data_IF_855082425300
#
_entry.id   IF_855082425300
#
_cell.length_a   1.000
_cell.length_b   1.000
_cell.length_c   1.000
_cell.angle_alpha   90.00
_cell.angle_beta   90.00
_cell.angle_gamma   90.00
#
_symmetry.space_group_name_H-M   'P 1'
#
loop_
_entity.id
_entity.type
_entity.pdbx_description
1 polymer ?
#
# COMPACT_ATOMS: atom_id res chain seq x y z
N UNK A 1 65.58 -57.75 -38.30
CA UNK A 1 65.79 -57.74 -36.43
C UNK A 1 65.30 -57.24 -35.40
N UNK A 2 63.96 -57.66 -35.21
CA UNK A 2 63.75 -58.53 -34.12
C UNK A 2 64.36 -58.30 -32.72
N UNK A 3 64.10 -57.41 -31.79
CA UNK A 3 63.46 -58.48 -30.43
C UNK A 3 62.36 -57.55 -29.97
N UNK A 4 61.62 -58.32 -29.74
CA UNK A 4 60.48 -57.74 -28.98
C UNK A 4 60.96 -58.13 -26.91
N UNK A 5 61.01 -57.21 -25.66
CA UNK A 5 60.55 -57.58 -24.79
C UNK A 5 59.47 -56.94 -23.94
N UNK A 6 58.66 -57.35 -23.38
CA UNK A 6 57.54 -57.17 -22.69
C UNK A 6 57.73 -57.51 -21.12
N UNK A 7 57.69 -56.59 -20.19
CA UNK A 7 56.73 -56.70 -18.82
C UNK A 7 55.82 -56.24 -18.31
N UNK A 8 55.12 -56.93 -17.75
CA UNK A 8 53.62 -56.29 -17.45
C UNK A 8 54.03 -56.60 -15.85
N UNK A 9 52.54 -55.73 -15.05
CA UNK A 9 52.35 -55.67 -13.75
C UNK A 9 52.93 -54.93 -12.91
N UNK A 10 52.62 -54.07 -11.84
CA UNK A 10 51.10 -53.73 -11.87
C UNK A 10 50.86 -52.88 -10.64
N UNK A 11 50.07 -51.87 -10.23
CA UNK A 11 49.14 -51.33 -9.14
C UNK A 11 48.64 -50.31 -9.31
N UNK A 12 46.99 -50.32 -9.04
CA UNK A 12 46.56 -49.17 -9.11
C UNK A 12 46.81 -48.41 -7.93
N UNK A 13 47.03 -47.04 -7.49
CA UNK A 13 45.43 -46.41 -7.15
C UNK A 13 46.22 -44.61 -7.25
N UNK A 14 44.82 -44.16 -6.92
CA UNK A 14 44.63 -43.00 -6.83
C UNK A 14 45.17 -41.73 -6.85
N UNK A 15 45.40 -40.41 -6.97
CA UNK A 15 46.33 -39.28 -6.51
C UNK A 15 45.04 -38.75 -5.37
N UNK A 16 45.67 -38.20 -4.30
CA UNK A 16 44.46 -37.15 -3.41
C UNK A 16 45.88 -36.69 -2.20
N UNK A 17 45.83 -35.33 -2.50
CA UNK A 17 47.19 -34.81 -2.10
C UNK A 17 46.25 -33.11 -2.12
N UNK A 18 46.06 -33.36 -1.20
CA UNK A 18 46.61 -32.58 0.73
C UNK A 18 46.70 -31.57 0.71
N UNK A 19 45.50 -31.25 1.33
CA UNK A 19 44.92 -29.53 2.22
C UNK A 19 45.27 -28.94 3.09
N UNK A 20 46.74 -28.72 3.50
CA UNK A 20 46.79 -28.78 5.40
C UNK A 20 47.88 -27.60 5.25
N UNK A 21 48.12 -26.83 4.45
CA UNK A 21 49.27 -25.95 4.58
C UNK A 21 48.65 -24.36 4.70
N UNK A 22 47.30 -23.95 4.35
CA UNK A 22 46.73 -23.50 4.01
C UNK A 22 46.21 -22.29 5.87
N UNK A 23 45.89 -23.13 6.88
CA UNK A 23 45.06 -23.00 7.90
C UNK A 23 46.19 -21.81 9.03
N UNK A 24 47.09 -21.82 9.42
CA UNK A 24 48.09 -21.06 10.17
C UNK A 24 47.83 -19.71 9.86
N UNK A 25 47.19 -18.59 9.11
CA UNK A 25 47.42 -17.73 8.50
C UNK A 25 46.13 -16.78 9.19
N UNK A 26 45.09 -17.75 9.37
CA UNK A 26 43.92 -17.19 9.56
C UNK A 26 43.25 -16.84 11.44
N UNK A 27 44.47 -17.25 12.27
CA UNK A 27 44.06 -17.21 13.57
C UNK A 27 44.28 -15.21 14.09
N UNK A 28 44.74 -14.70 13.36
CA UNK A 28 45.47 -13.46 13.72
C UNK A 28 43.85 -12.24 13.60
N UNK A 29 43.43 -12.42 12.43
CA UNK A 29 42.78 -11.61 12.01
C UNK A 29 40.99 -11.80 12.22
N UNK A 30 40.77 -12.57 13.41
CA UNK A 30 40.05 -12.86 14.42
C UNK A 30 39.43 -11.83 15.61
N UNK A 31 39.98 -10.73 15.92
CA UNK A 31 39.63 -9.63 16.55
C UNK A 31 38.75 -8.77 16.58
N UNK A 32 38.28 -8.49 15.19
CA UNK A 32 37.29 -7.25 14.78
C UNK A 32 36.30 -7.73 14.06
N UNK A 33 35.95 -9.02 14.17
CA UNK A 33 34.71 -9.70 13.04
C UNK A 33 33.77 -10.00 13.50
N UNK A 34 33.27 -9.41 14.86
CA UNK A 34 32.22 -10.64 15.50
C UNK A 34 30.35 -9.96 15.17
N UNK A 35 30.67 -9.08 14.52
CA UNK A 35 29.28 -8.33 13.67
C UNK A 35 29.28 -8.75 12.36
N UNK A 36 30.11 -9.17 11.86
CA UNK A 36 29.73 -9.67 10.03
C UNK A 36 29.48 -11.07 9.88
N UNK A 37 29.63 -11.99 10.47
CA UNK A 37 28.92 -13.49 10.43
C UNK A 37 27.62 -13.73 10.41
N UNK A 38 27.04 -13.34 11.24
CA UNK A 38 25.27 -13.12 11.06
C UNK A 38 25.21 -11.60 9.79
N UNK A 39 25.28 -11.86 9.23
CA UNK A 39 25.05 -10.94 7.83
C UNK A 39 25.27 -11.80 6.64
N UNK A 40 26.17 -12.70 6.93
CA UNK A 40 26.34 -13.70 5.24
C UNK A 40 25.01 -14.30 5.47
N UNK A 41 24.37 -14.99 6.38
CA UNK A 41 23.12 -15.91 6.30
C UNK A 41 22.42 -15.71 5.96
N UNK A 42 21.62 -14.65 5.34
CA UNK A 42 20.44 -14.41 4.40
C UNK A 42 20.41 -12.91 4.41
N UNK A 43 21.05 -12.24 2.91
CA UNK A 43 20.45 -11.04 2.83
C UNK A 43 19.40 -10.34 2.14
N UNK A 44 18.86 -9.59 2.40
CA UNK A 44 17.61 -8.98 2.54
C UNK A 44 17.43 -8.73 1.02
N UNK A 45 15.87 -9.55 0.33
CA UNK A 45 15.79 -9.12 -0.95
C UNK A 45 15.27 -7.58 -1.15
N UNK A 46 15.05 -7.50 -2.56
CA UNK A 46 14.42 -5.87 -3.54
C UNK A 46 13.44 -6.78 -3.48
N UNK A 47 11.91 -6.11 -2.36
CA UNK A 47 10.80 -6.56 -2.12
C UNK A 47 10.26 -6.27 -3.96
N UNK A 48 10.64 -5.78 -5.33
CA UNK A 48 10.15 -5.60 -6.03
C UNK A 48 10.65 -6.26 -7.43
N UNK A 49 12.70 -7.06 -7.16
CA UNK A 49 13.05 -7.60 -8.14
C UNK A 49 13.68 -8.87 -7.54
N UNK A 50 14.00 -8.87 -6.22
CA UNK A 50 14.24 -10.45 -5.30
C UNK A 50 15.83 -10.48 -5.32
N UNK A 51 16.09 -8.98 -5.88
CA UNK A 51 17.94 -9.00 -6.31
C UNK A 51 18.02 -8.70 -4.64
N UNK A 52 19.18 -8.99 -3.99
CA UNK A 52 20.07 -9.25 -2.80
C UNK A 52 20.19 -7.26 -2.38
N UNK A 53 19.76 -6.80 -1.17
CA UNK A 53 20.10 -5.61 -1.02
C UNK A 53 21.44 -5.66 0.18
N UNK A 54 22.57 -4.76 0.04
CA UNK A 54 23.31 -4.38 1.08
C UNK A 54 22.84 -4.35 2.25
N UNK A 55 23.14 -4.61 3.41
CA UNK A 55 22.43 -4.34 5.20
C UNK A 55 23.10 -2.54 5.28
N UNK A 56 22.69 -1.96 5.65
CA UNK A 56 22.96 -0.50 5.70
C UNK A 56 22.53 0.30 4.28
N UNK A 57 22.26 -0.15 3.31
CA UNK A 57 22.35 0.37 2.21
C UNK A 57 21.53 2.05 2.06
N UNK A 58 20.73 1.87 3.10
CA UNK A 58 19.19 3.55 3.79
C UNK A 58 18.50 2.94 2.91
N UNK A 59 18.50 2.35 1.65
CA UNK A 59 17.06 2.01 1.88
C UNK A 59 16.28 0.31 1.57
N UNK A 60 15.07 0.32 1.01
CA UNK A 60 14.66 -1.20 1.12
C UNK A 60 14.74 -1.88 0.10
N UNK A 61 15.13 -0.87 -1.12
CA UNK A 61 14.81 -1.43 -2.58
C UNK A 61 16.61 -1.28 -3.51
N UNK A 62 17.06 -2.08 -4.26
CA UNK A 62 18.27 -2.06 -5.09
C UNK A 62 17.97 -0.78 -5.50
N UNK A 63 19.25 -0.59 -6.15
CA UNK A 63 19.61 0.87 -6.60
C UNK A 63 19.06 1.01 -8.17
N UNK A 64 18.64 -0.14 -8.96
CA UNK A 64 17.72 -0.12 -9.95
C UNK A 64 16.11 0.12 -9.79
N UNK A 65 15.53 -0.91 -8.96
CA UNK A 65 14.19 -0.38 -8.46
C UNK A 65 14.12 1.16 -7.87
N UNK A 66 14.87 1.57 -7.23
CA UNK A 66 14.43 2.74 -6.15
C UNK A 66 14.34 4.09 -7.04
N UNK A 67 15.21 4.27 -8.16
CA UNK A 67 14.53 4.96 -8.71
C UNK A 67 13.79 5.60 -9.55
N UNK A 68 12.91 3.72 -10.21
CA UNK A 68 12.04 3.48 -11.10
C UNK A 68 11.04 3.44 -9.95
N UNK A 69 10.53 3.70 -8.54
CA UNK A 69 9.98 3.23 -7.90
C UNK A 69 9.34 4.86 -7.26
N UNK A 70 10.70 5.87 -7.37
CA UNK A 70 10.39 7.11 -7.15
C UNK A 70 9.50 8.02 -8.59
N UNK A 71 10.16 7.58 -9.83
CA UNK A 71 9.42 8.04 -11.11
C UNK A 71 8.24 7.59 -11.13
N UNK A 72 7.48 5.84 -10.69
CA UNK A 72 6.23 5.96 -10.86
C UNK A 72 5.65 6.93 -9.71
N UNK A 73 5.86 7.11 -8.30
CA UNK A 73 5.29 8.17 -7.62
C UNK A 73 5.18 9.80 -7.70
N UNK A 74 6.12 9.79 -8.50
CA UNK A 74 6.72 11.20 -8.97
C UNK A 74 5.11 12.05 -9.27
N UNK A 75 4.19 11.31 -10.27
CA UNK A 75 3.08 11.81 -10.82
C UNK A 75 1.71 11.67 -10.10
N UNK A 76 1.01 12.65 -9.77
CA UNK A 76 -0.34 12.42 -9.06
C UNK A 76 -1.47 12.67 -10.12
N UNK A 77 -2.43 11.47 -10.70
CA UNK A 77 -3.27 11.30 -11.62
C UNK A 77 -4.35 11.57 -10.45
N UNK A 78 -5.78 12.34 -11.34
CA UNK A 78 -6.95 12.42 -11.19
C UNK A 78 -7.39 11.31 -11.94
N UNK A 79 -8.02 10.25 -10.76
CA UNK A 79 -8.58 8.67 -11.02
C UNK A 79 -10.01 8.89 -11.13
N UNK A 80 -10.49 8.41 -12.25
CA UNK A 80 -12.11 8.47 -12.36
C UNK A 80 -12.49 6.71 -12.01
N UNK A 81 -13.42 6.91 -10.43
CA UNK A 81 -13.82 5.58 -10.49
C UNK A 81 -15.29 5.20 -10.76
N UNK A 82 -15.16 3.96 -10.47
CA UNK A 82 -16.67 3.80 -11.32
C UNK A 82 -18.09 4.29 -9.94
N UNK A 83 -19.01 5.04 -10.31
CA UNK A 83 -19.70 5.56 -9.73
C UNK A 83 -20.60 4.24 -8.82
N UNK A 84 -21.12 4.30 -7.79
CA UNK A 84 -21.80 3.10 -6.87
C UNK A 84 -23.27 3.46 -7.50
N UNK A 85 -24.28 2.31 -7.03
CA UNK A 85 -25.65 2.65 -7.64
C UNK A 85 -26.60 3.53 -7.29
N UNK A 86 -25.67 3.98 -6.15
CA UNK A 86 -26.79 5.25 -5.26
C UNK A 86 -26.44 6.33 -5.27
N UNK A 87 -26.15 6.63 -6.48
CA UNK A 87 -25.76 8.19 -7.02
C UNK A 87 -24.93 9.12 -6.06
N UNK A 88 -24.20 8.50 -4.91
CA UNK A 88 -23.26 9.29 -3.89
C UNK A 88 -21.99 9.35 -4.83
N UNK A 89 -21.92 11.08 -4.80
CA UNK A 89 -20.90 11.46 -5.72
C UNK A 89 -19.42 11.53 -4.37
N UNK A 90 -18.89 10.64 -5.32
CA UNK A 90 -17.47 10.07 -4.80
C UNK A 90 -16.79 11.84 -5.26
N UNK A 91 -15.89 12.46 -3.92
CA UNK A 91 -15.17 13.62 -3.87
C UNK A 91 -13.96 13.35 -5.07
N UNK A 92 -13.13 14.40 -5.32
CA UNK A 92 -12.31 14.48 -6.58
C UNK A 92 -10.81 13.03 -6.07
N UNK A 93 -10.85 12.12 -6.67
CA UNK A 93 -9.89 10.60 -6.27
C UNK A 93 -8.13 11.24 -6.93
N UNK A 94 -7.54 11.29 -6.09
CA UNK A 94 -5.72 11.21 -6.47
C UNK A 94 -5.51 9.93 -6.50
N UNK A 95 -4.61 9.59 -7.37
CA UNK A 95 -3.42 8.61 -7.42
C UNK A 95 -2.01 8.66 -7.73
N UNK A 96 -1.02 8.65 -6.39
CA UNK A 96 0.27 8.75 -7.32
C UNK A 96 0.76 8.38 -8.08
N UNK A 97 0.55 6.97 -8.34
CA UNK A 97 0.91 5.99 -9.28
C UNK A 97 -0.47 5.30 -10.19
N UNK A 98 -0.30 4.70 -10.97
CA UNK A 98 -0.67 3.27 -11.48
C UNK A 98 -0.63 2.21 -11.08
N UNK A 99 -1.95 1.02 -10.38
CA UNK A 99 -1.15 -0.14 -9.76
C UNK A 99 -0.60 -1.15 -11.25
N UNK A 100 0.49 -0.86 -11.85
CA UNK A 100 1.41 -1.65 -12.38
C UNK A 100 2.65 -1.63 -12.41
N UNK A 101 3.36 -3.09 -13.03
CA UNK A 101 4.77 -2.74 -12.84
C UNK A 101 5.23 -3.24 -11.53
N UNK A 102 6.05 -2.18 -10.83
CA UNK A 102 6.96 -2.64 -9.50
C UNK A 102 5.44 -2.49 -8.13
N UNK A 103 4.67 -1.44 -8.83
CA UNK A 103 3.92 -0.78 -7.67
C UNK A 103 2.64 -2.16 -7.13
N UNK A 104 2.43 -2.76 -7.77
CA UNK A 104 1.81 -4.53 -6.91
C UNK A 104 2.40 -4.97 -5.94
N UNK A 105 4.03 -4.90 -6.41
CA UNK A 105 5.20 -5.62 -5.66
C UNK A 105 5.54 -5.01 -4.59
N UNK A 106 5.51 -3.53 -4.77
CA UNK A 106 6.00 -2.80 -3.45
C UNK A 106 4.60 -3.15 -2.35
N UNK A 107 3.28 -2.79 -2.75
CA UNK A 107 2.13 -2.47 -2.48
C UNK A 107 2.10 -4.29 -1.58
N UNK A 108 2.16 -5.14 -2.28
CA UNK A 108 1.84 -6.20 -1.56
C UNK A 108 2.50 -6.85 -0.77
N UNK A 109 4.16 -6.40 -0.86
CA UNK A 109 5.47 -6.44 0.38
C UNK A 109 4.87 -5.97 1.54
N UNK A 110 4.23 -4.84 1.52
CA UNK A 110 3.86 -3.87 2.75
C UNK A 110 2.44 -4.66 3.00
N UNK A 111 1.95 -5.25 2.48
CA UNK A 111 0.59 -5.50 3.06
C UNK A 111 0.50 -6.66 3.14
N UNK A 112 1.09 -7.67 2.74
CA UNK A 112 1.80 -9.17 3.03
C UNK A 112 2.55 -9.79 3.53
N UNK A 113 3.84 -8.97 3.49
CA UNK A 113 4.90 -9.26 3.94
C UNK A 113 5.87 -8.93 4.91
N UNK A 114 5.16 -7.82 5.57
CA UNK A 114 5.50 -7.27 6.50
C UNK A 114 6.66 -6.11 6.01
N UNK A 115 6.49 -5.91 5.03
CA UNK A 115 8.07 -4.36 4.70
C UNK A 115 7.31 -3.40 4.97
N UNK A 116 7.19 -3.15 6.18
CA UNK A 116 7.20 -1.88 6.83
C UNK A 116 8.34 -0.74 6.52
N UNK A 117 9.95 -1.52 6.02
CA UNK A 117 10.60 -0.67 5.73
C UNK A 117 10.08 0.14 4.40
N UNK A 118 9.19 -0.23 3.49
CA UNK A 118 8.90 0.39 2.33
C UNK A 118 8.01 1.88 2.59
N UNK A 119 7.58 1.78 4.09
CA UNK A 119 6.55 2.88 4.69
C UNK A 119 6.88 4.56 4.40
N UNK A 120 8.62 5.26 3.92
CA UNK A 120 9.08 6.29 3.95
C UNK A 120 8.74 6.29 2.06
N UNK A 121 8.90 5.07 1.38
CA UNK A 121 8.65 5.52 -0.17
C UNK A 121 7.39 5.76 -0.33
N UNK A 122 6.34 4.65 -0.01
CA UNK A 122 5.00 4.63 -0.19
C UNK A 122 4.18 5.68 0.13
N UNK A 123 4.56 6.25 1.61
CA UNK A 123 3.97 7.13 2.34
C UNK A 123 4.51 8.41 1.70
N UNK A 124 5.43 8.97 1.13
CA UNK A 124 5.66 9.89 0.14
C UNK A 124 4.67 10.33 -1.14
N UNK A 125 4.32 8.89 -1.85
CA UNK A 125 3.66 8.68 -3.11
C UNK A 125 1.87 9.31 -1.83
N UNK A 126 1.39 8.72 -1.48
CA UNK A 126 0.37 9.24 -0.16
C UNK A 126 0.39 10.58 0.07
N UNK A 127 1.31 10.65 0.71
CA UNK A 127 2.02 12.68 0.87
C UNK A 127 1.69 13.21 -0.17
N UNK A 128 2.03 12.68 -1.64
CA UNK A 128 1.98 13.92 -2.78
C UNK A 128 0.34 13.94 -3.29
N UNK A 129 0.12 12.75 -3.37
CA UNK A 129 -1.67 12.42 -3.11
C UNK A 129 -2.45 13.68 -2.91
N UNK A 130 -2.23 13.34 -0.99
CA UNK A 130 -2.85 14.79 -0.29
C UNK A 130 -2.52 15.91 -0.27
N UNK A 131 -1.05 16.05 -0.77
CA UNK A 131 -0.72 17.66 -0.93
C UNK A 131 -1.39 18.38 -2.08
N UNK A 132 -1.33 17.50 -3.37
CA UNK A 132 -1.95 18.36 -5.14
C UNK A 132 -3.48 18.50 -4.16
N UNK A 133 -4.42 17.16 -3.67
CA UNK A 133 -5.49 17.83 -3.15
C UNK A 133 -5.68 18.72 -2.62
N UNK A 134 -4.90 18.61 -1.75
CA UNK A 134 -5.33 20.42 -0.59
C UNK A 134 -4.79 21.70 -1.62
N UNK A 135 -3.64 21.74 -2.68
CA UNK A 135 -3.78 22.64 -3.29
C UNK A 135 -4.68 22.99 -4.42
N UNK A 136 -5.10 22.33 -4.58
CA UNK A 136 -6.43 22.30 -5.55
C UNK A 136 -7.76 22.71 -5.15
N UNK A 137 -7.84 22.67 -3.82
CA UNK A 137 -8.63 23.05 -2.49
C UNK A 137 -8.26 24.18 -1.99
N UNK A 138 -7.06 25.04 -2.13
CA UNK A 138 -6.63 25.66 -0.88
C UNK A 138 -7.48 27.27 -0.72
N UNK A 139 -8.35 27.53 -1.63
CA UNK A 139 -9.33 28.70 -1.27
C UNK A 139 -10.49 28.27 -0.91
N UNK A 140 -11.16 27.05 -0.95
CA UNK A 140 -12.25 26.66 -0.19
C UNK A 140 -11.84 26.24 0.98
N UNK A 141 -10.82 25.91 1.64
CA UNK A 141 -10.03 25.55 3.09
C UNK A 141 -9.93 27.14 3.63
N UNK A 142 -9.43 28.16 2.90
CA UNK A 142 -9.31 29.72 3.58
C UNK A 142 -10.71 29.95 3.62
N UNK A 143 -11.57 30.22 2.74
CA UNK A 143 -12.98 30.61 3.06
C UNK A 143 -13.95 29.85 4.08
N UNK A 144 -13.85 28.73 4.57
CA UNK A 144 -14.32 27.59 5.23
C UNK A 144 -15.25 28.30 6.37
N UNK A 145 -16.87 28.23 6.88
CA UNK A 145 -16.96 28.75 7.94
C UNK A 145 -16.49 28.84 9.46
N UNK A 146 -15.00 28.58 9.66
CA UNK A 146 -14.22 28.96 10.87
C UNK A 146 -13.45 29.73 10.36
N UNK A 147 -13.24 30.64 9.22
CA UNK A 147 -12.52 31.43 9.25
C UNK A 147 -13.31 32.60 9.47
N UNK A 148 -14.73 32.53 9.42
CA UNK A 148 -15.83 33.91 9.79
C UNK A 148 -15.95 33.90 11.19
N UNK A 149 -14.86 34.46 12.31
CA UNK A 149 -15.23 35.86 13.21
C UNK A 149 -13.81 36.35 13.52
N UNK A 150 -13.31 36.92 13.13
CA UNK A 150 -12.55 38.16 14.03
C UNK A 150 -11.46 39.10 13.44
N UNK A 151 -12.48 40.21 12.44
CA UNK A 151 -11.24 41.09 12.44
C UNK A 151 -10.80 42.01 13.80
N UNK A 152 -9.74 42.01 13.25
CA UNK A 152 -8.90 42.37 14.79
C UNK A 152 -8.04 40.98 15.32
N UNK A 153 -6.97 41.12 14.91
CA UNK A 153 -5.03 40.61 15.68
C UNK A 153 -5.28 39.23 16.55
N UNK A 154 -5.33 38.49 16.04
CA UNK A 154 -5.18 37.18 16.36
C UNK A 154 -4.69 35.99 15.53
N UNK A 155 -3.48 35.25 16.14
CA UNK A 155 -3.21 34.61 14.97
C UNK A 155 -4.00 33.22 15.02
N UNK A 156 -4.49 33.34 13.16
CA UNK A 156 -5.75 32.48 13.25
C UNK A 156 -4.91 30.81 13.34
N UNK A 157 -5.75 30.28 13.74
CA UNK A 157 -5.32 28.56 14.42
C UNK A 157 -5.24 28.06 12.57
N UNK A 158 -4.06 26.61 12.92
CA UNK A 158 -3.86 26.44 12.02
C UNK A 158 -5.27 25.60 10.95
N UNK A 159 -6.08 25.79 10.24
CA UNK A 159 -6.77 24.88 9.66
C UNK A 159 -6.35 23.40 9.45
N UNK A 160 -6.97 22.36 10.47
CA UNK A 160 -6.86 21.25 11.00
C UNK A 160 -7.39 20.56 10.21
N UNK A 161 -6.77 18.95 8.79
CA UNK A 161 -7.26 18.50 7.90
C UNK A 161 -7.40 17.34 8.35
N UNK A 162 -8.32 16.30 8.78
CA UNK A 162 -7.85 14.98 8.81
C UNK A 162 -7.66 13.83 7.69
N UNK A 163 -6.93 12.87 7.98
CA UNK A 163 -6.62 11.82 6.95
C UNK A 163 -7.03 10.63 7.57
N UNK A 164 -7.96 10.08 7.38
CA UNK A 164 -9.30 8.82 7.19
C UNK A 164 -8.31 7.44 6.76
N UNK A 165 -7.50 6.55 7.24
CA UNK A 165 -7.77 5.68 6.07
C UNK A 165 -8.58 4.58 6.30
N UNK A 166 -8.18 3.74 4.97
CA UNK A 166 -8.83 2.79 4.56
C UNK A 166 -9.09 1.93 6.05
N UNK A 167 -10.39 0.89 6.43
CA UNK A 167 -10.47 0.15 7.42
C UNK A 167 -9.84 -1.02 7.23
N UNK A 168 -8.71 -1.98 7.79
CA UNK A 168 -8.32 -3.33 7.65
C UNK A 168 -9.42 -3.85 8.30
N UNK A 169 -10.03 -5.30 7.64
CA UNK A 169 -10.75 -6.59 8.73
C UNK A 169 -10.31 -6.96 9.90
N UNK A 170 -10.94 -7.00 10.88
CA UNK A 170 -10.04 -7.81 12.15
C UNK A 170 -9.62 -9.21 12.12
N UNK A 171 -10.12 -9.69 10.77
CA UNK A 171 -9.34 -10.82 10.45
C UNK A 171 -8.14 -10.64 9.66
N UNK A 172 -8.21 -9.89 8.95
CA UNK A 172 -6.79 -9.05 8.20
C UNK A 172 -5.68 -8.26 9.09
N UNK A 173 -6.37 -7.37 10.11
CA UNK A 173 -5.16 -7.31 10.83
C UNK A 173 -4.95 -8.52 11.98
N UNK A 174 -5.67 -9.22 12.59
CA UNK A 174 -4.90 -10.08 13.29
C UNK A 174 -4.39 -11.77 12.56
N UNK A 175 -4.31 -11.56 11.52
CA UNK A 175 -3.20 -12.26 10.62
C UNK A 175 -1.92 -11.68 10.36
N UNK A 176 -2.03 -10.31 10.14
CA UNK A 176 -0.76 -9.29 9.76
C UNK A 176 0.07 -9.20 10.89
N UNK A 177 -1.30 -8.93 12.10
CA UNK A 177 -0.46 -7.99 13.42
C UNK A 177 -0.27 -6.19 13.21
N UNK A 178 -0.71 -5.87 11.88
CA UNK A 178 -0.88 -4.44 11.13
C UNK A 178 -1.62 -3.97 10.42
N UNK A 179 -2.23 -3.05 10.28
CA UNK A 179 -3.36 -2.49 9.67
C UNK A 179 -2.14 -1.64 8.39
N UNK A 180 -2.29 -1.94 7.22
CA UNK A 180 -1.45 -1.08 6.05
C UNK A 180 -1.83 0.48 5.90
N UNK A 181 -2.95 0.29 5.63
CA UNK A 181 -3.14 1.81 5.42
C UNK A 181 -3.55 2.97 6.43
N UNK A 182 -3.12 2.27 7.88
CA UNK A 182 -3.10 2.95 9.05
C UNK A 182 -1.51 3.65 9.16
N UNK A 183 -0.28 2.47 8.78
CA UNK A 183 0.90 2.83 8.79
C UNK A 183 1.69 3.81 7.59
N UNK A 184 0.58 3.75 6.62
CA UNK A 184 0.93 4.60 5.45
C UNK A 184 0.62 6.22 5.85
N UNK A 185 -1.27 6.12 6.35
CA UNK A 185 -1.26 7.39 6.64
C UNK A 185 -0.91 8.57 7.51
N UNK A 186 -0.09 7.69 8.69
CA UNK A 186 0.59 7.92 9.82
C UNK A 186 2.04 8.79 9.11
N UNK A 187 2.70 7.67 8.42
CA UNK A 187 3.96 8.21 7.73
C UNK A 187 3.73 9.28 7.02
N UNK A 188 2.65 9.58 6.11
CA UNK A 188 2.16 10.46 4.99
C UNK A 188 1.99 11.85 6.19
N UNK A 189 0.78 11.72 7.16
CA UNK A 189 0.67 12.70 7.95
C UNK A 189 2.12 13.72 8.25
N UNK A 190 3.02 12.48 8.89
CA UNK A 190 4.18 13.08 9.40
C UNK A 190 5.08 13.43 8.45
N UNK A 191 5.58 13.64 6.90
CA UNK A 191 6.14 13.74 5.90
C UNK A 191 5.39 15.23 5.32
N UNK A 192 3.89 14.93 5.51
CA UNK A 192 3.40 16.37 5.56
C UNK A 192 3.61 17.58 5.96
N UNK A 193 3.34 17.24 7.55
CA UNK A 193 3.51 18.06 8.27
C UNK A 193 4.94 18.62 8.53
N UNK A 194 5.86 18.31 7.59
CA UNK A 194 7.49 18.43 7.55
C UNK A 194 7.35 19.32 6.80
N UNK A 195 6.55 20.11 5.88
CA UNK A 195 6.41 20.50 4.33
C UNK A 195 5.46 21.49 4.43
N UNK A 196 4.26 21.57 4.78
CA UNK A 196 3.42 22.25 4.36
C UNK A 196 3.68 23.57 5.28
N UNK A 197 2.65 24.38 5.14
CA UNK A 197 2.70 25.65 5.77
C UNK A 197 2.26 25.98 6.82
N UNK A 198 2.63 26.81 8.12
CA UNK A 198 2.14 26.99 9.12
C UNK A 198 0.93 26.86 9.63
N UNK A 199 -0.35 27.20 8.41
CA UNK A 199 -1.75 27.33 8.07
C UNK A 199 -2.14 26.56 8.22
N UNK A 200 -1.87 25.52 7.83
CA UNK A 200 -2.69 23.91 7.51
C UNK A 200 -1.94 23.14 8.39
N UNK A 201 -2.49 21.93 9.08
CA UNK A 201 -1.78 21.02 9.73
C UNK A 201 -2.74 19.66 9.15
N UNK A 202 -2.12 18.63 9.15
CA UNK A 202 -2.68 17.18 9.15
C UNK A 202 -3.02 16.46 9.80
N UNK A 203 -3.83 15.82 10.31
CA UNK A 203 -3.54 14.61 11.43
C UNK A 203 -4.28 13.34 10.90
N UNK A 204 -3.62 12.20 11.22
CA UNK A 204 -4.20 10.69 11.17
C UNK A 204 -5.14 10.71 11.78
N UNK A 205 -5.70 10.38 11.65
CA UNK A 205 -7.45 9.98 12.45
C UNK A 205 -7.80 8.48 12.01
N UNK A 206 -7.93 7.61 12.67
CA UNK A 206 -8.93 5.99 12.28
C UNK A 206 -10.00 5.95 13.37
N UNK A 207 -10.74 6.41 12.69
CA UNK A 207 -12.40 6.37 13.06
C UNK A 207 -13.57 5.35 12.20
N UNK A 208 -13.07 4.70 11.16
CA UNK A 208 -13.89 3.92 10.47
C UNK A 208 -13.49 2.72 11.20
N UNK A 209 -14.53 1.97 11.30
CA UNK A 209 -14.71 0.37 11.59
C UNK A 209 -16.03 -0.32 10.54
N UNK A 210 -15.69 -1.63 10.24
CA UNK A 210 -16.48 -2.22 9.88
C UNK A 210 -17.81 -2.87 11.04
N UNK A 211 -19.55 -2.33 10.07
CA UNK A 211 -20.17 -2.34 11.26
C UNK A 211 -20.44 -3.43 11.25
N UNK A 212 -20.82 -4.28 12.97
CA UNK A 212 -20.91 -5.51 13.44
C UNK A 212 -22.20 -6.11 12.45
N UNK A 213 -22.55 -7.60 11.80
CA UNK A 213 -22.81 -7.70 10.91
C UNK A 213 -23.93 -8.53 12.48
N UNK A 214 -25.31 -7.46 12.34
CA UNK A 214 -26.37 -7.94 12.96
C UNK A 214 -26.61 -9.46 12.31
N UNK A 215 -26.42 -10.38 12.81
CA UNK A 215 -27.06 -11.66 12.63
C UNK A 215 -28.49 -11.48 12.28
N UNK A 216 -28.72 -10.80 10.81
CA UNK A 216 -30.33 -10.85 10.43
C UNK A 216 -30.88 -12.01 9.64
N UNK A 217 -31.73 -13.10 10.82
CA UNK A 217 -31.93 -14.28 11.00
C UNK A 217 -31.82 -15.08 9.93
N UNK A 218 -32.05 -16.54 10.18
CA UNK A 218 -32.24 -17.73 9.19
C UNK A 218 -33.39 -17.17 8.24
N UNK A 219 -33.60 -17.18 7.44
CA UNK A 219 -34.73 -16.99 6.76
C UNK A 219 -33.80 -16.58 5.28
N UNK A 220 -34.24 -17.91 4.32
CA UNK A 220 -33.76 -17.76 2.56
C UNK A 220 -32.22 -17.39 2.31
N UNK A 221 -31.79 -18.22 1.71
CA UNK A 221 -32.43 -19.26 0.72
C UNK A 221 -30.99 -20.19 0.02
N UNK A 222 -31.52 -21.73 0.23
CA UNK A 222 -30.36 -22.68 -0.38
C UNK A 222 -30.53 -23.17 -1.38
N UNK A 223 -30.54 -22.74 -2.39
CA UNK A 223 -30.14 -22.53 -3.71
C UNK A 223 -29.39 -21.38 -4.82
N UNK A 224 -28.23 -22.12 -4.65
CA UNK A 224 -27.13 -21.70 -5.95
C UNK A 224 -25.79 -22.63 -5.49
N UNK A 225 -26.09 -24.05 -5.24
CA UNK A 225 -25.20 -24.74 -6.05
C UNK A 225 -26.35 -26.00 -7.04
N UNK A 226 -25.76 -25.39 -8.37
CA UNK A 226 -25.47 -26.81 -9.22
C UNK A 226 -25.93 -25.78 -10.65
N UNK A 227 -24.80 -26.14 -11.95
CA UNK A 227 -24.87 -25.97 -13.03
C UNK A 227 -24.41 -24.73 -13.65
N UNK A 228 -23.24 -24.64 -14.36
CA UNK A 228 -22.61 -24.75 -15.78
C UNK A 228 -21.85 -25.01 -16.05
N UNK A 229 -21.33 -25.44 -16.74
CA UNK A 229 -19.96 -26.26 -17.07
C UNK A 229 -19.54 -25.73 -18.81
N UNK A 230 -18.78 -24.96 -19.20
CA UNK A 230 -18.74 -25.09 -20.72
C UNK A 230 -19.74 -24.12 -21.66
N UNK A 231 -19.03 -23.36 -22.37
CA UNK A 231 -19.29 -23.17 -23.90
C UNK A 231 -19.02 -21.62 -24.13
N UNK A 232 -18.10 -21.06 -25.03
CA UNK A 232 -17.91 -20.31 -25.53
C UNK A 232 -16.73 -18.76 -25.25
N UNK A 233 -15.90 -18.93 -25.63
CA UNK A 233 -14.43 -17.82 -25.59
C UNK A 233 -14.98 -16.34 -26.62
N UNK A 234 -15.10 -15.26 -25.85
CA UNK A 234 -14.36 -14.19 -26.18
C UNK A 234 -15.07 -13.23 -25.67
N UNK A 235 -16.30 -12.42 -25.46
CA UNK A 235 -16.77 -11.42 -25.09
C UNK A 235 -17.29 -11.42 -23.47
N UNK A 236 -17.32 -12.64 -22.96
CA UNK A 236 -18.00 -12.29 -21.07
C UNK A 236 -17.33 -12.06 -20.25
N UNK A 237 -16.27 -11.44 -20.79
CA UNK A 237 -14.91 -11.17 -19.95
C UNK A 237 -15.10 -9.62 -19.27
N UNK A 238 -15.84 -8.61 -19.84
CA UNK A 238 -16.24 -7.41 -19.35
C UNK A 238 -17.51 -7.03 -18.94
N UNK A 239 -18.67 -8.11 -19.25
CA UNK A 239 -19.33 -8.60 -18.20
C UNK A 239 -19.17 -8.95 -17.01
N UNK A 240 -18.38 -9.52 -16.78
CA UNK A 240 -18.34 -10.78 -15.29
C UNK A 240 -17.46 -9.16 -14.47
N UNK A 241 -16.71 -8.34 -15.37
CA UNK A 241 -15.91 -7.88 -14.26
C UNK A 241 -16.72 -6.74 -14.28
N UNK A 242 -17.52 -5.95 -14.68
CA UNK A 242 -18.49 -5.03 -14.51
C UNK A 242 -19.59 -5.38 -12.71
N UNK A 243 -20.42 -6.93 -13.46
CA UNK A 243 -20.99 -7.84 -12.15
C UNK A 243 -20.20 -7.60 -11.04
N UNK A 244 -18.82 -8.00 -11.76
CA UNK A 244 -17.97 -7.94 -10.01
C UNK A 244 -17.78 -6.74 -9.53
N UNK A 245 -17.75 -5.46 -9.92
CA UNK A 245 -17.60 -4.29 -9.43
C UNK A 245 -18.99 -4.00 -8.48
N UNK A 246 -20.10 -4.21 -9.31
CA UNK A 246 -21.25 -4.00 -8.60
C UNK A 246 -21.74 -4.78 -7.63
N UNK A 247 -21.41 -6.00 -7.53
CA UNK A 247 -21.28 -6.91 -6.67
C UNK A 247 -20.38 -6.64 -5.16
N UNK A 248 -19.65 -5.48 -6.08
CA UNK A 248 -18.23 -5.31 -4.41
C UNK A 248 -18.73 -4.01 -3.56
N UNK A 249 -19.50 -3.41 -5.18
CA UNK A 249 -20.49 -2.29 -4.43
C UNK A 249 -21.25 -2.38 -3.38
N UNK A 250 -22.55 -3.49 -3.35
CA UNK A 250 -23.51 -3.77 -2.77
C UNK A 250 -22.96 -4.81 -1.62
N UNK A 251 -21.99 -5.37 -1.40
CA UNK A 251 -21.22 -5.87 -0.39
C UNK A 251 -21.01 -4.69 0.30
N UNK A 252 -20.40 -3.92 -0.28
CA UNK A 252 -19.75 -2.20 1.23
C UNK A 252 -20.68 -1.26 1.42
N UNK A 253 -21.80 -1.63 0.83
CA UNK A 253 -23.08 -0.85 1.09
C UNK A 253 -23.49 -1.04 2.01
N UNK A 254 -23.38 -0.29 3.62
CA UNK A 254 -23.69 -0.76 5.08
C UNK A 254 -22.61 -1.28 5.73
N UNK A 255 -21.39 -1.65 5.18
CA UNK A 255 -20.58 -2.41 5.59
C UNK A 255 -19.41 -1.71 6.71
N UNK A 256 -19.58 -0.19 6.59
CA UNK A 256 -19.02 0.69 7.65
C UNK A 256 -19.83 1.55 8.21
N UNK A 257 -19.01 1.82 9.46
CA UNK A 257 -19.30 2.78 10.44
C UNK A 257 -18.39 3.79 10.94
N UNK A 258 -18.50 4.99 11.37
CA UNK A 258 -17.81 5.85 12.06
C UNK A 258 -17.97 5.46 13.78
N UNK A 259 -16.97 4.94 14.31
CA UNK A 259 -16.30 4.51 15.39
C UNK A 259 -17.07 5.58 16.80
N UNK A 260 -16.25 7.06 16.05
CA UNK A 260 -16.22 8.12 17.26
C UNK A 260 -16.62 9.38 16.36
N UNK A 261 -18.15 10.09 15.98
CA UNK A 261 -18.55 10.76 15.27
C UNK A 261 -17.64 12.27 15.74
N UNK A 262 -18.09 12.19 16.92
CA UNK A 262 -17.30 13.48 17.72
C UNK A 262 -15.64 13.96 17.26
N UNK A 263 -15.10 12.77 16.61
CA UNK A 263 -13.63 13.58 16.23
C UNK A 263 -13.64 14.01 14.33
N UNK A 264 -14.80 13.38 13.71
CA UNK A 264 -14.61 13.99 12.76
C UNK A 264 -15.55 15.00 12.27
N UNK A 265 -16.72 15.57 13.11
CA UNK A 265 -17.65 16.48 12.98
C UNK A 265 -17.56 17.27 13.12
N UNK A 266 -17.89 18.39 11.90
CA UNK A 266 -17.23 19.51 11.38
C UNK A 266 -16.09 20.21 11.12
N UNK A 267 -15.61 19.04 10.48
CA UNK A 267 -14.03 18.40 10.29
C UNK A 267 -14.13 18.19 8.93
N UNK A 268 -12.81 18.71 8.36
CA UNK A 268 -12.62 18.21 6.49
C UNK A 268 -11.78 17.37 7.05
N UNK A 269 -12.09 16.19 6.52
CA UNK A 269 -11.26 15.01 5.98
C UNK A 269 -11.44 14.69 4.93
N UNK A 270 -9.42 13.66 4.77
CA UNK A 270 -9.70 13.16 3.22
C UNK A 270 -9.23 11.96 3.85
N UNK A 271 -9.99 11.01 2.63
CA UNK A 271 -9.83 9.40 2.83
C UNK A 271 -8.81 8.63 2.04
N UNK A 272 -8.12 7.94 2.87
CA UNK A 272 -6.70 7.63 2.02
C UNK A 272 -6.34 6.06 2.34
N UNK A 273 -5.83 5.52 1.19
CA UNK A 273 -6.01 4.39 0.70
C UNK A 273 -4.79 3.87 0.48
N UNK A 274 -4.41 2.40 0.30
CA UNK A 274 -3.03 1.69 -0.04
C UNK A 274 -3.28 2.13 -1.99
N UNK A 275 -4.63 1.22 -1.92
CA UNK A 275 -4.91 0.69 -3.84
C UNK A 275 -6.63 1.27 -4.06
N UNK A 276 -6.61 2.18 -5.06
CA UNK A 276 -8.31 2.76 -5.77
C UNK A 276 -8.28 1.60 -6.64
N UNK A 277 -9.77 0.74 -6.36
CA UNK A 277 -10.24 -0.20 -7.41
C UNK A 277 -11.35 0.60 -8.06
N UNK A 278 -12.35 0.11 -7.86
CA UNK A 278 -13.75 0.45 -8.08
C UNK A 278 -14.00 1.40 -7.75
N UNK A 279 -13.69 2.05 -6.06
CA UNK A 279 -14.26 2.93 -5.77
C UNK A 279 -15.62 2.77 -4.46
N UNK A 280 -15.76 1.38 -4.68
CA UNK A 280 -16.74 0.56 -3.21
C UNK A 280 -16.27 1.17 -2.30
N UNK A 281 -15.58 1.04 -1.00
CA UNK A 281 -14.59 0.89 -0.36
C UNK A 281 -14.83 2.52 0.17
N UNK A 282 -14.05 3.52 -0.57
CA UNK A 282 -14.32 5.07 -0.56
C UNK A 282 -15.70 5.81 -0.73
N UNK A 283 -16.49 5.19 -1.51
CA UNK A 283 -18.04 5.74 -1.59
C UNK A 283 -18.65 5.55 0.00
N UNK A 284 -18.56 4.23 0.54
CA UNK A 284 -19.37 4.05 1.54
C UNK A 284 -18.94 4.58 2.32
N UNK A 285 -17.33 4.82 2.88
CA UNK A 285 -16.34 5.68 3.72
C UNK A 285 -17.10 7.36 2.88
N UNK A 286 -16.77 7.73 2.34
CA UNK A 286 -18.17 9.27 1.67
C UNK A 286 -19.02 9.35 2.88
N UNK A 287 -20.04 8.51 2.32
CA UNK A 287 -21.00 8.62 3.34
C UNK A 287 -20.97 7.86 4.24
N UNK A 288 -20.78 7.51 4.94
CA UNK A 288 -20.52 7.29 6.69
C UNK A 288 -20.42 8.52 7.29
N UNK A 289 -18.90 9.05 6.80
CA UNK A 289 -18.37 10.21 7.04
C UNK A 289 -19.34 11.70 6.96
N UNK A 290 -19.98 11.80 5.60
CA UNK A 290 -21.01 12.69 5.40
C UNK A 290 -21.98 12.74 6.55
N UNK A 291 -22.33 11.60 6.65
CA UNK A 291 -23.39 10.54 7.71
C UNK A 291 -23.22 11.85 9.36
N UNK A 292 -22.07 11.16 9.36
CA UNK A 292 -21.17 11.78 10.71
C UNK A 292 -21.17 13.14 10.95
N UNK A 293 -21.31 13.85 10.02
CA UNK A 293 -21.03 15.74 9.84
C UNK A 293 -19.74 16.36 9.55
N UNK A 294 -18.78 15.17 8.75
CA UNK A 294 -17.49 15.12 8.49
C UNK A 294 -17.77 15.97 6.71
N UNK A 295 -16.87 17.04 6.63
CA UNK A 295 -17.00 17.62 5.08
C UNK A 295 -15.98 16.92 4.32
N UNK A 296 -15.71 15.80 3.59
CA UNK A 296 -15.04 14.85 3.00
C UNK A 296 -14.27 15.54 1.61
N UNK A 297 -13.13 16.25 1.75
CA UNK A 297 -12.97 16.88 0.26
C UNK A 297 -12.54 15.69 -0.97
N UNK A 298 -11.80 14.29 -1.12
CA UNK A 298 -11.54 13.63 -1.56
C UNK A 298 -10.64 12.34 -0.81
N UNK A 299 -10.55 11.56 -2.10
CA UNK A 299 -10.28 10.53 -1.83
C UNK A 299 -8.39 10.08 -2.26
N UNK A 300 -7.50 9.56 -1.38
CA UNK A 300 -6.40 10.21 -1.78
C UNK A 300 -5.41 8.33 -2.31
N UNK A 301 -4.86 8.42 -2.66
CA UNK A 301 -4.30 6.80 -2.79
C UNK A 301 -3.13 6.36 -2.86
N UNK A 302 -2.44 5.86 -2.57
CA UNK A 302 -0.95 5.39 -3.50
C UNK A 302 -0.85 4.81 -4.72
N UNK A 303 -1.67 3.74 -4.96
CA UNK A 303 -2.10 3.66 -6.44
C UNK A 303 -3.29 3.58 -6.85
N UNK A 304 -3.45 3.67 -8.66
CA UNK A 304 -5.22 3.44 -8.56
C UNK A 304 -5.11 2.05 -9.85
N UNK A 305 -6.01 1.41 -10.04
CA UNK A 305 -6.33 0.34 -10.86
C UNK A 305 -6.68 1.20 -11.85
N UNK A 306 -6.13 0.89 -13.26
CA UNK A 306 -6.53 1.81 -14.41
C UNK A 306 -8.11 1.39 -14.66
N UNK A 307 -8.85 2.12 -15.64
CA UNK A 307 -10.30 1.89 -16.15
C UNK A 307 -9.51 0.65 -17.25
N UNK A 308 -9.58 -0.62 -17.55
CA UNK A 308 -9.25 -0.91 -19.17
C UNK A 308 -9.89 -0.13 -20.07
N UNK A 309 -9.11 0.98 -21.01
CA UNK A 309 -9.49 1.32 -22.06
C UNK A 309 -10.66 0.20 -23.14
N UNK A 310 -12.09 0.50 -23.17
CA UNK A 310 -12.66 -0.92 -24.22
C UNK A 310 -12.33 0.03 -25.41
N UNK A 311 -11.48 -0.46 -25.99
CA UNK A 311 -11.04 -0.91 -27.68
C UNK A 311 -11.79 -1.63 -27.96
#
# INVERSE_FOLDING_TARGET
MLSVSSVQRGLNDSVNGSWSKSLAGLAGALKSAGGSLGEVLMPRTCPCCAVPVAYGAGSPLCESCLPQLHSALARVERVQVLQPLDGAVVPEVRAASRYEGMMPRALLALKNAGRTDLLPLLGEGLARSVYELLRAHRIELQSGPGSSISSVGTSAAPVEVLLVPAPSSAQSVRRRGYAPANLLVQEAARQLNQRLPASVRVRAVDVIGYAPRSRRGSGASLSSRVGASLLGASETKNEQKSLGAVGRAERMHGALRVMEPALCADRVSIICDDVVTTGATASEMVRVLQESGSRVLGVCAVAAVPKKAQT
#
